data_IF_931743508268
#
_entry.id   IF_931743508268
#
_cell.length_a   1.000
_cell.length_b   1.000
_cell.length_c   1.000
_cell.angle_alpha   90.00
_cell.angle_beta   90.00
_cell.angle_gamma   90.00
#
_symmetry.space_group_name_H-M   'P 1'
#
loop_
_entity.id
_entity.type
_entity.pdbx_description
1 polymer ?
#
# COMPACT_ATOMS: atom_id res chain seq x y z
N UNK A 1 35.80 13.30 2.74
CA UNK A 1 34.55 14.25 3.49
C UNK A 1 34.48 15.28 2.02
N UNK A 2 33.33 15.36 1.10
CA UNK A 2 32.98 15.51 0.10
C UNK A 2 32.82 16.82 0.45
N UNK A 3 33.41 17.84 0.28
CA UNK A 3 32.72 19.63 0.46
C UNK A 3 31.37 19.91 -0.10
N UNK A 4 30.21 19.97 0.15
CA UNK A 4 29.29 20.23 -0.28
C UNK A 4 28.99 21.71 -1.26
N UNK A 5 29.92 22.05 -1.96
CA UNK A 5 30.11 23.24 -2.62
C UNK A 5 29.20 23.27 -3.65
N UNK A 6 28.58 24.64 -3.55
CA UNK A 6 27.67 25.17 -5.01
C UNK A 6 28.22 24.24 -6.36
N UNK A 7 29.15 24.29 -6.79
CA UNK A 7 29.54 23.58 -7.79
C UNK A 7 29.60 22.11 -7.99
N UNK A 8 30.04 21.25 -7.01
CA UNK A 8 29.41 20.10 -6.29
C UNK A 8 28.17 19.45 -6.32
N UNK A 9 27.44 20.05 -5.58
CA UNK A 9 26.06 20.15 -5.46
C UNK A 9 25.32 20.12 -7.19
N UNK A 10 25.62 20.76 -8.16
CA UNK A 10 25.56 21.19 -9.40
C UNK A 10 25.93 20.00 -10.06
N UNK A 11 27.34 19.97 -9.99
CA UNK A 11 27.89 18.30 -10.79
C UNK A 11 26.79 16.89 -10.43
N UNK A 12 26.64 16.60 -9.00
CA UNK A 12 25.79 16.22 -8.39
C UNK A 12 24.13 15.56 -9.04
N UNK A 13 23.86 17.18 -8.98
CA UNK A 13 22.76 17.16 -9.83
C UNK A 13 22.81 17.01 -11.19
N UNK A 14 23.58 16.93 -11.78
CA UNK A 14 23.45 16.84 -13.74
C UNK A 14 24.07 15.67 -14.03
N UNK A 15 24.97 14.89 -13.33
CA UNK A 15 25.64 13.54 -13.11
C UNK A 15 25.47 12.38 -12.80
N UNK A 16 24.81 12.47 -11.13
CA UNK A 16 24.54 11.51 -10.81
C UNK A 16 23.64 10.40 -10.28
N UNK A 17 22.00 10.86 -11.16
CA UNK A 17 21.15 10.52 -11.29
C UNK A 17 20.28 10.72 -12.21
N UNK A 18 19.59 10.32 -13.40
CA UNK A 18 18.91 10.84 -14.27
C UNK A 18 17.80 11.34 -13.50
N UNK A 19 17.21 12.76 -13.93
CA UNK A 19 16.28 13.30 -13.25
C UNK A 19 14.56 12.52 -12.73
N UNK A 20 14.50 11.91 -13.68
CA UNK A 20 13.56 10.13 -13.73
C UNK A 20 13.41 9.33 -12.68
N UNK A 21 14.96 8.89 -12.19
CA UNK A 21 15.08 8.01 -11.16
C UNK A 21 14.32 8.84 -9.99
N UNK A 22 14.88 9.84 -9.88
CA UNK A 22 14.88 10.55 -8.32
C UNK A 22 13.24 11.09 -8.46
N UNK A 23 12.85 10.97 -9.52
CA UNK A 23 11.49 11.17 -9.27
C UNK A 23 10.32 10.08 -8.92
N UNK A 24 11.04 8.27 -9.91
CA UNK A 24 10.85 7.77 -9.03
C UNK A 24 10.41 7.23 -7.61
N UNK A 25 11.90 7.53 -7.31
CA UNK A 25 12.01 7.04 -6.01
C UNK A 25 11.04 7.97 -4.95
N UNK A 26 10.67 9.47 -5.22
CA UNK A 26 9.85 10.33 -4.80
C UNK A 26 8.96 10.03 -4.73
N UNK A 27 7.90 9.42 -5.49
CA UNK A 27 6.63 8.93 -5.52
C UNK A 27 6.39 7.51 -5.17
N UNK A 28 7.98 6.61 -5.06
CA UNK A 28 7.43 5.38 -3.88
C UNK A 28 7.60 5.61 -2.79
N UNK A 29 8.59 6.73 -2.96
CA UNK A 29 9.09 7.04 -1.20
C UNK A 29 7.69 7.65 -0.75
N UNK A 30 7.10 8.54 -1.42
CA UNK A 30 5.62 9.26 -0.73
C UNK A 30 4.59 8.53 -0.33
N UNK A 31 4.42 6.94 -1.66
CA UNK A 31 3.61 6.26 -1.26
C UNK A 31 3.71 5.51 -0.20
N UNK A 32 4.81 4.92 0.21
CA UNK A 32 5.58 4.19 0.95
C UNK A 32 5.04 4.59 2.80
N UNK A 33 5.74 6.14 2.95
CA UNK A 33 5.47 7.14 3.75
C UNK A 33 4.42 6.76 4.40
N UNK A 34 3.30 7.20 3.80
CA UNK A 34 1.86 8.03 3.77
C UNK A 34 1.06 6.47 4.03
N UNK A 35 1.35 5.39 3.48
CA UNK A 35 0.61 4.07 3.76
C UNK A 35 0.91 4.08 5.08
N UNK A 36 2.10 3.60 5.41
CA UNK A 36 3.19 3.67 6.84
C UNK A 36 2.53 4.29 8.23
N UNK A 37 2.15 5.82 7.62
CA UNK A 37 1.67 6.54 8.53
C UNK A 37 0.24 6.00 9.10
N UNK A 38 -0.43 6.24 8.17
CA UNK A 38 -2.20 5.50 7.93
C UNK A 38 -2.07 4.23 8.55
N UNK A 39 -0.69 3.06 8.81
CA UNK A 39 -1.13 2.12 9.23
C UNK A 39 -0.68 2.17 10.54
N UNK A 40 0.08 3.24 11.25
CA UNK A 40 0.36 3.58 12.41
C UNK A 40 -0.87 3.90 12.96
N UNK A 41 -1.24 4.63 12.35
CA UNK A 41 -2.97 5.24 12.82
C UNK A 41 -4.10 4.05 13.21
N UNK A 42 -3.80 2.67 12.41
CA UNK A 42 -4.49 1.80 12.60
C UNK A 42 -4.22 1.12 13.56
N UNK A 43 -2.85 1.19 14.15
CA UNK A 43 -1.93 0.67 15.38
C UNK A 43 -2.54 1.72 16.73
N UNK A 44 -3.00 2.67 16.56
CA UNK A 44 -2.98 3.68 17.56
C UNK A 44 -5.00 2.94 18.04
N UNK A 45 -5.79 3.18 16.99
CA UNK A 45 -7.49 2.74 16.99
C UNK A 45 -7.04 1.00 17.29
N UNK A 46 -6.33 0.26 17.14
CA UNK A 46 -6.31 -0.89 18.22
C UNK A 46 -6.28 -1.09 19.24
N UNK A 47 -4.92 -0.36 19.76
CA UNK A 47 -4.29 0.41 21.14
C UNK A 47 -5.55 0.46 22.22
N UNK A 48 -6.15 1.33 21.12
CA UNK A 48 -7.55 2.17 22.06
C UNK A 48 -8.83 0.86 22.32
N UNK A 49 -8.69 -0.01 21.02
CA UNK A 49 -9.86 -0.71 20.94
C UNK A 49 -9.63 -1.86 22.78
N UNK A 50 -8.56 -2.30 22.09
CA UNK A 50 -7.71 -3.25 23.19
C UNK A 50 -7.38 -3.05 24.47
N UNK A 51 -7.74 -1.86 24.54
CA UNK A 51 -7.42 -1.29 26.20
C UNK A 51 -5.91 -1.34 26.45
N UNK A 52 -5.16 -1.30 25.38
CA UNK A 52 -3.79 -1.15 25.28
C UNK A 52 -3.01 0.22 25.75
N UNK A 53 -2.66 0.35 27.37
CA UNK A 53 -2.22 1.68 27.68
C UNK A 53 -0.69 1.59 28.30
N UNK A 54 -0.39 0.76 28.21
CA UNK A 54 0.89 0.19 28.49
C UNK A 54 2.46 0.12 27.18
N UNK A 55 3.36 0.36 27.56
CA UNK A 55 4.47 0.34 26.42
C UNK A 55 4.55 -0.61 25.99
N UNK A 56 4.64 -1.94 27.29
CA UNK A 56 4.83 -3.22 26.77
C UNK A 56 3.86 -4.11 26.35
N UNK A 57 2.64 -4.06 26.21
CA UNK A 57 1.51 -3.94 25.63
C UNK A 57 1.05 -3.83 24.35
N UNK A 58 1.62 -2.65 24.31
CA UNK A 58 1.67 -1.76 22.96
C UNK A 58 2.66 -2.60 21.89
N UNK A 59 4.15 -2.89 22.48
CA UNK A 59 5.18 -3.26 21.70
C UNK A 59 4.64 -4.76 20.95
N UNK A 60 3.71 -5.64 21.87
CA UNK A 60 3.40 -6.74 21.64
C UNK A 60 2.14 -6.63 20.43
N UNK A 61 1.40 -5.56 20.90
CA UNK A 61 0.39 -5.08 19.71
C UNK A 61 1.44 -4.65 18.11
N UNK A 62 2.28 -4.01 18.19
CA UNK A 62 2.95 -3.44 17.06
C UNK A 62 3.97 -4.72 16.54
N UNK A 63 4.22 -5.78 17.18
CA UNK A 63 5.41 -6.49 16.70
C UNK A 63 4.77 -7.58 15.79
N UNK A 64 5.68 -7.39 14.45
CA UNK A 64 5.24 -8.32 13.80
C UNK A 64 4.08 -8.55 13.16
N UNK A 65 3.25 -7.85 13.32
CA UNK A 65 1.80 -7.81 12.31
C UNK A 65 1.90 -7.05 11.25
N UNK A 66 1.07 -7.63 10.27
CA UNK A 66 1.05 -6.94 8.83
C UNK A 66 -0.48 -6.31 8.80
N UNK A 67 -0.63 -5.00 7.96
CA UNK A 67 -1.79 -4.06 7.75
C UNK A 67 -3.03 -5.08 7.45
N UNK A 68 -2.80 -5.72 7.31
CA UNK A 68 -4.49 -6.90 6.91
C UNK A 68 -4.55 -7.40 8.45
N UNK A 69 -4.03 -8.39 9.33
CA UNK A 69 -4.39 -8.69 10.49
C UNK A 69 -4.46 -7.25 11.43
N UNK A 70 -4.21 -6.23 11.70
CA UNK A 70 -4.19 -5.18 12.20
C UNK A 70 -5.22 -4.85 11.99
N UNK A 71 -6.16 -4.89 10.67
CA UNK A 71 -7.70 -4.62 10.08
C UNK A 71 -8.24 -5.21 10.47
N UNK A 72 -7.91 -6.25 10.88
CA UNK A 72 -9.02 -8.02 11.44
C UNK A 72 -9.13 -7.81 12.64
N UNK A 73 -7.82 -7.36 13.43
CA UNK A 73 -7.99 -7.37 14.82
C UNK A 73 -8.71 -5.99 15.44
N UNK A 74 -8.87 -4.90 14.73
CA UNK A 74 -9.20 -3.86 14.80
C UNK A 74 -11.08 -4.40 15.02
N UNK A 75 -11.31 -4.62 13.51
CA UNK A 75 -12.52 -5.23 13.76
C UNK A 75 -13.43 -5.93 14.62
N UNK A 76 -12.20 -7.48 14.92
CA UNK A 76 -13.27 -8.44 16.16
C UNK A 76 -12.67 -7.11 17.26
N UNK A 77 -12.02 -6.27 18.01
CA UNK A 77 -11.85 -6.09 18.81
C UNK A 77 -13.31 -4.81 19.21
N UNK A 78 -13.32 -3.79 18.34
CA UNK A 78 -14.55 -3.26 18.09
C UNK A 78 -15.54 -3.81 18.50
N UNK A 79 -16.04 -5.13 17.36
CA UNK A 79 -16.86 -5.60 17.20
C UNK A 79 -17.37 -6.71 18.81
N UNK A 80 -16.43 -6.93 19.61
CA UNK A 80 -16.99 -7.41 20.98
C UNK A 80 -17.72 -6.01 21.53
N UNK A 81 -17.29 -5.30 21.19
CA UNK A 81 -18.18 -3.92 22.40
C UNK A 81 -18.72 -2.93 21.63
N UNK A 82 -18.73 -2.81 20.57
CA UNK A 82 -19.36 -2.19 19.54
C UNK A 82 -19.67 -2.19 18.35
N UNK A 83 -19.88 -1.19 17.33
CA UNK A 83 -19.75 -1.63 16.12
C UNK A 83 -18.47 -0.66 15.42
N UNK A 84 -17.85 -1.39 14.29
CA UNK A 84 -17.12 -0.50 13.66
C UNK A 84 -18.51 0.42 12.58
N UNK A 85 -17.79 1.43 13.07
CA UNK A 85 -18.44 3.04 11.76
C UNK A 85 -18.57 2.25 10.19
N UNK A 86 -19.04 2.81 9.51
CA UNK A 86 -19.13 2.20 8.12
C UNK A 86 -18.29 3.67 7.13
N UNK A 87 -18.24 4.51 7.67
CA UNK A 87 -16.86 5.45 6.66
C UNK A 87 -15.87 4.67 7.26
N UNK A 88 -14.97 4.31 8.03
CA UNK A 88 -14.35 3.87 8.89
C UNK A 88 -13.89 2.51 8.27
N UNK A 89 -15.00 1.59 8.09
CA UNK A 89 -14.63 0.06 7.40
C UNK A 89 -14.59 0.35 6.23
N UNK A 90 -15.36 1.58 5.36
CA UNK A 90 -14.91 1.37 4.09
C UNK A 90 -13.26 1.60 3.63
N UNK A 91 -13.33 2.88 4.51
CA UNK A 91 -11.53 2.70 4.01
C UNK A 91 -10.43 1.80 4.26
N UNK A 92 -10.68 1.21 5.78
CA UNK A 92 -9.63 -0.25 5.96
C UNK A 92 -10.50 -1.22 4.96
N UNK A 93 -11.10 -1.46 3.92
CA UNK A 93 -11.32 -2.16 3.33
C UNK A 93 -10.59 -1.87 1.91
N UNK A 94 -10.67 -0.88 1.49
CA UNK A 94 -10.03 -0.11 0.33
C UNK A 94 -8.41 -0.42 0.57
N UNK A 95 -7.43 -0.31 2.08
CA UNK A 95 -6.55 0.01 2.24
C UNK A 95 -6.24 -1.55 1.82
N UNK A 96 -6.71 -2.47 2.48
CA UNK A 96 -5.87 -4.12 2.53
C UNK A 96 -6.33 -4.81 1.21
N UNK A 97 -7.51 -4.39 0.16
CA UNK A 97 -8.10 -5.01 -0.88
C UNK A 97 -7.26 -4.31 -2.09
N UNK A 98 -7.03 -2.88 -1.83
CA UNK A 98 -6.00 -2.16 -2.94
C UNK A 98 -4.85 -1.91 -2.81
N UNK A 99 -5.00 -1.28 -1.46
CA UNK A 99 -3.28 -0.71 -1.51
C UNK A 99 -1.87 -1.92 -1.16
N UNK A 100 -2.59 -2.21 -0.22
CA UNK A 100 -1.59 -3.48 0.36
C UNK A 100 -1.14 -4.21 -0.59
N UNK A 101 -1.49 -4.83 -1.21
CA UNK A 101 -1.22 -5.90 -2.77
C UNK A 101 0.15 -4.84 -3.18
N UNK A 102 -0.31 -3.38 -3.35
CA UNK A 102 1.03 -2.54 -4.90
C UNK A 102 1.89 -2.11 -3.44
N UNK A 103 1.92 -2.15 -2.40
CA UNK A 103 2.82 -1.77 -1.28
C UNK A 103 3.92 -3.03 -0.83
N UNK A 104 3.18 -4.47 -0.83
CA UNK A 104 3.63 -5.76 -1.07
C UNK A 104 4.92 -5.62 -1.84
N UNK A 105 3.83 -5.63 -3.09
CA UNK A 105 5.08 -5.84 -4.62
C UNK A 105 6.20 -4.53 -4.31
N UNK A 106 6.12 -3.11 -4.59
CA UNK A 106 7.05 -2.88 -4.53
C UNK A 106 8.06 -2.41 -3.52
N UNK A 107 7.84 -3.26 -2.10
CA UNK A 107 8.73 -3.53 -1.12
C UNK A 107 9.68 -4.80 -1.27
N UNK A 108 8.64 -5.50 -2.47
CA UNK A 108 9.46 -6.92 -3.00
C UNK A 108 10.23 -6.97 -4.05
N UNK A 109 9.90 -5.87 -4.76
CA UNK A 109 10.59 -5.56 -5.82
C UNK A 109 11.40 -4.80 -6.27
N UNK A 110 12.32 -5.02 -7.51
CA UNK A 110 13.46 -3.99 -8.03
C UNK A 110 12.75 -2.96 -8.87
N UNK A 111 12.89 -1.90 -8.94
CA UNK A 111 12.23 -0.70 -9.47
C UNK A 111 12.84 -0.35 -10.71
N UNK A 112 12.65 -0.29 -11.66
CA UNK A 112 12.74 -0.05 -13.22
C UNK A 112 11.70 1.20 -14.06
N UNK A 113 12.21 1.78 -14.56
CA UNK A 113 11.49 2.57 -15.66
C UNK A 113 11.88 2.65 -17.24
N UNK A 114 10.71 2.72 -17.95
CA UNK A 114 11.27 2.28 -19.32
C UNK A 114 12.17 3.52 -19.60
N UNK A 115 13.27 3.57 -20.60
CA UNK A 115 13.84 4.42 -21.02
C UNK A 115 13.16 5.21 -22.57
N UNK A 116 12.36 4.59 -22.64
CA UNK A 116 11.46 4.54 -24.16
C UNK A 116 10.07 4.77 -23.93
N UNK A 117 9.38 5.65 -24.71
CA UNK A 117 7.86 5.53 -24.44
C UNK A 117 7.03 6.65 -22.98
N UNK A 118 5.83 5.84 -23.09
CA UNK A 118 5.01 6.78 -21.58
C UNK A 118 5.84 6.00 -20.18
N UNK A 119 5.90 7.49 -19.41
CA UNK A 119 6.49 6.62 -18.15
C UNK A 119 5.86 5.98 -17.17
N UNK A 120 6.35 5.16 -17.30
CA UNK A 120 5.68 3.74 -16.39
C UNK A 120 7.14 2.86 -15.64
N UNK A 121 6.60 2.64 -14.15
CA UNK A 121 7.19 2.56 -13.24
C UNK A 121 7.07 0.31 -13.60
N UNK A 122 8.06 -0.03 -13.32
CA UNK A 122 8.48 -1.39 -13.16
C UNK A 122 8.40 -1.93 -11.93
N UNK A 123 7.46 -2.44 -11.10
CA UNK A 123 7.93 -3.75 -10.30
C UNK A 123 7.91 -5.16 -10.54
N UNK A 124 9.29 -5.37 -10.42
CA UNK A 124 9.40 -7.03 -10.62
C UNK A 124 10.27 -7.62 -10.09
N UNK A 125 10.38 -9.01 -9.62
CA UNK A 125 11.77 -9.49 -9.53
C UNK A 125 12.81 -8.62 -10.63
N UNK A 126 13.98 -9.40 -10.44
CA UNK A 126 15.60 -9.31 -11.39
C UNK A 126 14.49 -9.68 -12.77
N UNK A 127 14.44 -11.50 -12.10
CA UNK A 127 14.03 -12.65 -13.14
C UNK A 127 12.47 -11.99 -14.15
N UNK A 128 11.66 -11.09 -13.61
CA UNK A 128 10.04 -10.39 -13.94
C UNK A 128 10.56 -8.87 -14.55
N UNK A 129 11.56 -8.28 -14.95
CA UNK A 129 11.65 -7.34 -15.37
C UNK A 129 11.49 -7.28 -16.69
N UNK A 130 10.53 -6.00 -17.52
CA UNK A 130 10.07 -5.93 -18.80
C UNK A 130 11.56 -5.96 -19.82
N UNK A 131 12.96 -6.56 -20.08
CA UNK A 131 13.66 -6.61 -20.21
C UNK A 131 13.62 -6.29 -22.01
N UNK A 132 12.85 -6.41 -22.26
CA UNK A 132 12.48 -6.23 -23.98
C UNK A 132 12.38 -4.10 -24.01
N UNK A 133 11.61 -4.11 -22.96
CA UNK A 133 10.98 -2.73 -23.25
C UNK A 133 12.36 -2.06 -21.96
N UNK A 134 13.26 -2.45 -21.49
CA UNK A 134 14.63 -1.74 -21.20
C UNK A 134 15.64 -2.10 -22.13
N UNK A 135 15.31 -2.78 -23.33
CA UNK A 135 16.83 -2.78 -24.19
C UNK A 135 17.44 -3.76 -23.84
N UNK A 136 17.31 -4.84 -22.99
CA UNK A 136 18.06 -6.31 -22.36
C UNK A 136 17.58 -7.49 -23.07
N UNK A 137 18.65 -8.56 -22.97
CA UNK A 137 17.89 -9.79 -23.20
C UNK A 137 17.05 -10.44 -22.21
N UNK A 138 16.51 -11.18 -22.30
CA UNK A 138 15.69 -11.93 -20.97
C UNK A 138 16.29 -13.08 -20.19
N UNK A 139 16.74 -13.37 -19.10
CA UNK A 139 17.48 -14.37 -18.85
C UNK A 139 16.49 -15.70 -18.38
N UNK A 140 14.72 -15.71 -17.97
CA UNK A 140 13.73 -16.19 -17.39
C UNK A 140 12.34 -16.39 -17.99
N UNK A 141 11.49 -17.46 -17.77
CA UNK A 141 10.52 -17.03 -17.81
C UNK A 141 9.80 -16.24 -16.67
N UNK A 142 9.07 -15.46 -16.27
CA UNK A 142 9.07 -15.09 -14.88
C UNK A 142 7.17 -14.56 -14.57
N UNK A 143 6.75 -13.84 -13.94
CA UNK A 143 5.43 -13.41 -13.53
C UNK A 143 5.54 -12.25 -14.52
N UNK A 144 4.76 -11.56 -15.30
CA UNK A 144 4.71 -10.08 -15.92
C UNK A 144 4.59 -9.69 -14.81
N UNK A 145 5.43 -8.24 -15.20
CA UNK A 145 6.09 -7.08 -14.27
C UNK A 145 4.72 -6.24 -14.08
N UNK A 146 4.74 -5.69 -13.04
CA UNK A 146 3.69 -5.07 -12.80
C UNK A 146 3.92 -3.51 -12.93
N UNK A 147 3.29 -2.74 -14.34
CA UNK A 147 3.46 -1.57 -14.80
C UNK A 147 2.33 -0.72 -13.79
N UNK A 148 3.20 0.48 -13.21
CA UNK A 148 2.09 0.93 -12.18
C UNK A 148 2.59 2.44 -12.92
N UNK A 149 1.49 3.49 -12.89
CA UNK A 149 1.60 4.78 -13.31
C UNK A 149 1.78 5.89 -12.67
N UNK A 150 3.19 6.61 -12.57
CA UNK A 150 3.51 7.70 -11.43
C UNK A 150 2.38 8.49 -10.68
N UNK A 151 1.57 9.11 -11.96
CA UNK A 151 0.59 9.24 -10.85
C UNK A 151 -1.03 8.61 -10.22
N UNK A 152 -0.63 7.56 -10.41
CA UNK A 152 -1.16 5.99 -9.52
C UNK A 152 -0.89 6.31 -8.24
N UNK A 153 0.83 6.14 -8.06
CA UNK A 153 1.15 6.25 -6.66
C UNK A 153 1.02 7.85 -5.93
N UNK A 154 1.24 8.73 -6.57
CA UNK A 154 1.19 10.12 -6.02
C UNK A 154 -0.55 10.26 -5.58
N UNK A 155 -1.81 9.78 -6.50
CA UNK A 155 -2.76 9.47 -6.14
C UNK A 155 -3.23 9.01 -4.81
N UNK A 156 -2.42 7.78 -5.04
CA UNK A 156 -2.61 6.97 -3.61
C UNK A 156 -1.73 7.31 -2.10
N UNK A 157 -0.46 7.87 -2.14
CA UNK A 157 -0.10 8.54 -1.66
C UNK A 157 -0.48 9.83 -0.86
N UNK A 158 -1.12 10.71 -1.63
CA UNK A 158 -2.32 12.01 -1.37
C UNK A 158 -3.61 11.39 -0.51
N UNK A 159 -4.02 10.27 -1.01
CA UNK A 159 -4.94 9.50 -0.47
C UNK A 159 -4.54 8.83 0.95
N UNK A 160 -3.82 8.56 0.82
CA UNK A 160 -3.07 7.94 2.35
C UNK A 160 -3.01 9.19 3.28
N UNK A 161 -2.30 10.28 3.21
CA UNK A 161 -2.39 11.25 3.55
C UNK A 161 -3.46 11.67 4.02
N UNK A 162 -4.51 12.57 3.55
CA UNK A 162 -5.55 12.56 4.09
C UNK A 162 -6.17 11.29 4.68
N UNK A 163 -6.14 10.01 4.26
CA UNK A 163 -7.01 9.03 5.32
C UNK A 163 -6.07 9.15 6.37
N UNK A 164 -5.19 9.15 6.92
CA UNK A 164 -4.25 9.20 8.15
C UNK A 164 -5.22 11.18 8.88
N UNK A 165 -5.45 11.84 8.12
CA UNK A 165 -6.12 12.81 9.15
C UNK A 165 -7.75 12.25 9.49
N UNK A 166 -8.18 11.63 8.54
CA UNK A 166 -9.34 11.13 8.92
C UNK A 166 -9.30 9.95 10.48
N UNK A 167 -8.09 9.47 10.13
CA UNK A 167 -7.59 8.14 11.15
C UNK A 167 -7.63 8.74 12.80
N UNK A 168 -6.82 9.83 12.55
CA UNK A 168 -7.00 10.87 14.24
C UNK A 168 -7.94 11.42 14.31
N UNK A 169 -8.87 12.08 13.59
CA UNK A 169 -10.31 12.07 13.90
C UNK A 169 -11.06 10.82 14.50
N UNK A 170 -10.96 9.71 13.93
CA UNK A 170 -11.56 8.53 14.46
C UNK A 170 -11.11 8.22 15.62
N UNK A 171 -9.93 8.57 16.25
CA UNK A 171 -8.54 8.02 16.95
C UNK A 171 -9.49 9.37 18.71
N UNK A 172 -9.61 10.17 18.01
CA UNK A 172 -10.10 11.36 19.28
C UNK A 172 -11.08 11.19 19.45
N UNK A 173 -12.42 10.70 18.62
CA UNK A 173 -13.57 10.76 18.34
C UNK A 173 -13.48 9.19 19.36
N UNK A 174 -12.60 8.05 19.06
CA UNK A 174 -12.86 6.98 20.25
C UNK A 174 -12.11 7.04 21.43
N UNK A 175 -11.56 7.68 21.71
CA UNK A 175 -11.39 8.09 23.03
C UNK A 175 -12.67 8.78 23.80
N UNK A 176 -12.80 9.67 23.53
CA UNK A 176 -13.77 10.66 23.72
C UNK A 176 -15.21 9.94 23.97
N UNK A 177 -15.91 8.82 23.26
CA UNK A 177 -16.76 8.62 23.09
C UNK A 177 -17.21 7.16 22.63
N UNK A 178 -16.51 6.19 22.79
CA UNK A 178 -16.21 4.91 22.67
C UNK A 178 -16.45 4.70 21.07
N UNK A 179 -16.81 4.99 20.23
CA UNK A 179 -17.21 4.96 18.95
C UNK A 179 -16.18 5.30 17.75
N UNK A 180 -15.89 4.15 17.11
CA UNK A 180 -15.14 4.07 15.70
C UNK A 180 -15.88 3.95 14.72
N UNK A 181 -15.52 5.42 14.10
CA UNK A 181 -16.58 6.08 13.01
C UNK A 181 -15.54 7.19 12.66
N UNK A 182 -15.57 7.81 11.16
CA UNK A 182 -15.56 9.03 11.39
C UNK A 182 -16.49 9.21 10.53
N UNK A 183 -16.95 10.75 11.31
CA UNK A 183 -17.61 11.51 11.12
C UNK A 183 -18.21 12.45 9.65
N UNK A 184 -17.32 12.99 9.63
CA UNK A 184 -16.87 14.09 8.10
C UNK A 184 -15.61 13.48 7.54
N UNK A 185 -15.48 12.25 6.73
CA UNK A 185 -14.45 12.35 6.19
C UNK A 185 -13.86 13.26 5.01
N UNK A 186 -12.71 13.55 5.31
CA UNK A 186 -11.56 14.19 3.81
C UNK A 186 -11.71 13.54 2.72
N UNK A 187 -11.16 12.28 2.76
CA UNK A 187 -10.89 11.31 1.56
C UNK A 187 -12.65 10.87 1.31
N UNK A 188 -12.71 10.38 -0.10
CA UNK A 188 -13.14 9.51 -0.59
C UNK A 188 -12.69 8.47 -1.14
N UNK A 189 -13.61 7.13 -0.69
CA UNK A 189 -13.34 6.10 -1.32
C UNK A 189 -13.04 6.15 -2.40
N UNK A 190 -11.87 5.61 -3.53
CA UNK A 190 -11.92 6.05 -4.83
C UNK A 190 -13.10 4.30 -5.03
N UNK A 191 -14.21 4.92 -5.71
CA UNK A 191 -15.53 3.89 -6.63
C UNK A 191 -14.41 3.27 -6.95
N UNK A 192 -14.63 1.55 -7.14
CA UNK A 192 -14.04 0.51 -7.99
C UNK A 192 -14.35 0.62 -9.52
N UNK A 193 -13.59 1.73 -10.37
CA UNK A 193 -13.55 1.32 -11.72
C UNK A 193 -13.53 0.18 -12.13
N UNK A 194 -14.72 -0.19 -12.55
CA UNK A 194 -14.66 -2.12 -13.25
C UNK A 194 -13.72 -1.59 -14.27
N UNK A 195 -12.12 -0.90 -13.73
CA UNK A 195 -11.29 -1.40 -14.93
C UNK A 195 -10.91 -2.89 -15.14
N UNK A 196 -11.22 -3.32 -16.17
CA UNK A 196 -11.27 -4.94 -16.89
C UNK A 196 -9.86 -5.46 -16.68
N UNK A 197 -9.61 -5.92 -15.47
CA UNK A 197 -8.75 -6.86 -15.01
C UNK A 197 -9.12 -8.37 -15.17
N UNK A 198 -8.16 -8.76 -16.46
CA UNK A 198 -8.38 -10.49 -17.41
C UNK A 198 -7.66 -11.12 -16.49
N UNK A 199 -7.24 -10.75 -15.11
CA UNK A 199 -6.73 -11.88 -14.38
C UNK A 199 -7.90 -12.51 -13.24
N UNK A 200 -9.18 -11.75 -13.08
CA UNK A 200 -10.07 -12.39 -12.38
C UNK A 200 -11.02 -13.47 -13.15
N UNK A 201 -11.30 -13.30 -14.29
CA UNK A 201 -11.44 -14.59 -15.15
C UNK A 201 -11.29 -15.88 -15.32
N UNK A 202 -9.76 -16.03 -15.08
CA UNK A 202 -9.28 -17.11 -15.25
C UNK A 202 -9.25 -18.34 -14.11
N UNK A 203 -9.02 -17.45 -12.80
CA UNK A 203 -9.27 -18.11 -11.54
C UNK A 203 -10.49 -18.78 -11.17
N UNK A 204 -11.95 -18.70 -12.04
CA UNK A 204 -13.12 -18.86 -11.78
C UNK A 204 -13.30 -20.25 -12.41
N UNK A 205 -12.76 -20.70 -13.22
CA UNK A 205 -12.92 -21.88 -13.73
C UNK A 205 -12.09 -23.24 -13.69
N UNK A 206 -11.31 -23.47 -12.39
CA UNK A 206 -10.99 -24.41 -11.92
C UNK A 206 -11.85 -25.24 -11.57
N UNK A 207 -13.14 -25.41 -11.66
CA UNK A 207 -13.96 -26.19 -11.02
C UNK A 207 -13.28 -27.85 -11.37
N UNK A 208 -13.58 -28.24 -9.82
CA UNK A 208 -12.69 -29.43 -9.41
C UNK A 208 -13.47 -30.80 -10.14
N UNK A 209 -13.55 -31.58 -10.99
CA UNK A 209 -14.01 -32.93 -11.05
C UNK A 209 -14.38 -33.88 -9.63
N UNK A 210 -15.75 -33.85 -9.41
CA UNK A 210 -16.30 -34.57 -8.38
C UNK A 210 -15.72 -36.34 -8.56
N UNK A 211 -14.95 -36.85 -7.46
CA UNK A 211 -14.95 -38.51 -7.48
C UNK A 211 -16.49 -39.09 -7.46
N UNK A 212 -16.98 -39.36 -8.18
CA UNK A 212 -17.84 -40.68 -7.92
C UNK A 212 -17.32 -41.95 -6.90
N UNK A 213 -18.24 -42.40 -5.58
CA UNK A 213 -17.07 -43.75 -5.38
C UNK A 213 -18.55 -44.47 -6.21
N UNK A 214 -17.88 -45.73 -7.01
CA UNK A 214 -18.46 -46.78 -7.20
C UNK A 214 -18.36 -47.78 -5.97
N UNK A 215 -19.47 -48.24 -5.84
CA UNK A 215 -19.52 -49.71 -4.94
C UNK A 215 -18.85 -50.81 -5.84
#
# INVERSE_FOLDING_TARGET
MIELTPENIQHIRTNELPKRQSEMFHDVGYFITWYSVAELGITALLAVASGSRDLIKFDILCGGMDCRVKIERLRKCVNATSKIGKNLDARLKYMDEKARPIRNRLAHSSLTHAESGPQRYYASSIASLPWKELGMDNPAPSNPPITIMPEQLLGWGTWFNHFYMDLSQAFNLAIATGEFEIKNPTTKVPSANRANNPARVARAKRNKPSQKYQQ
#
